data_IF_058631061946
#
_entry.id   IF_058631061946
#
_cell.length_a   1.000
_cell.length_b   1.000
_cell.length_c   1.000
_cell.angle_alpha   90.00
_cell.angle_beta   90.00
_cell.angle_gamma   90.00
#
_symmetry.space_group_name_H-M   'P 1'
#
loop_
_entity.id
_entity.type
_entity.pdbx_description
1 polymer ?
#
# COMPACT_ATOMS: atom_id res chain seq x y z
N UNK A 1 -22.05 -32.43 -83.57
CA UNK A 1 -20.87 -33.02 -84.15
C UNK A 1 -19.53 -31.69 -83.58
N UNK A 2 -18.62 -32.88 -82.82
CA UNK A 2 -17.25 -32.15 -82.61
C UNK A 2 -17.04 -30.91 -82.00
N UNK A 3 -16.09 -30.14 -81.36
CA UNK A 3 -14.98 -31.49 -80.67
C UNK A 3 -14.95 -30.31 -79.06
N UNK A 4 -14.40 -30.86 -77.95
CA UNK A 4 -13.80 -30.66 -76.67
C UNK A 4 -12.88 -29.66 -76.95
N UNK A 5 -12.56 -28.92 -75.86
CA UNK A 5 -11.43 -28.69 -75.14
C UNK A 5 -11.23 -27.90 -73.86
N UNK A 6 -11.24 -28.74 -72.52
CA UNK A 6 -10.99 -27.86 -71.05
C UNK A 6 -9.55 -27.23 -71.05
N UNK A 7 -9.93 -26.01 -70.33
CA UNK A 7 -8.82 -26.24 -69.34
C UNK A 7 -8.97 -25.47 -68.25
N UNK A 8 -8.11 -25.23 -67.04
CA UNK A 8 -8.30 -24.87 -65.59
C UNK A 8 -7.32 -23.60 -65.51
N UNK A 9 -7.34 -23.30 -64.23
CA UNK A 9 -6.44 -21.89 -63.25
C UNK A 9 -7.19 -20.66 -63.47
N UNK A 10 -6.98 -19.86 -62.12
CA UNK A 10 -6.85 -20.25 -60.73
C UNK A 10 -7.57 -18.88 -60.15
N UNK A 11 -7.81 -19.44 -58.93
CA UNK A 11 -8.38 -17.79 -58.04
C UNK A 11 -7.50 -16.70 -57.85
N UNK A 12 -7.88 -15.71 -57.27
CA UNK A 12 -6.89 -14.86 -55.96
C UNK A 12 -8.18 -14.55 -55.77
N UNK A 13 -8.77 -14.35 -54.32
CA UNK A 13 -9.86 -13.38 -53.43
C UNK A 13 -8.80 -12.45 -53.56
N UNK A 14 -9.25 -11.12 -53.70
CA UNK A 14 -8.71 -10.24 -53.07
C UNK A 14 -9.56 -10.43 -51.39
N UNK A 15 -8.36 -9.97 -50.39
CA UNK A 15 -8.76 -9.72 -48.99
C UNK A 15 -7.76 -8.80 -48.84
N UNK A 16 -7.75 -7.95 -49.07
CA UNK A 16 -6.82 -6.68 -48.60
C UNK A 16 -7.61 -6.43 -46.89
N UNK A 17 -7.02 -7.62 -46.22
CA UNK A 17 -6.83 -7.13 -44.76
C UNK A 17 -5.44 -6.44 -44.35
N UNK A 18 -6.18 -5.19 -44.03
CA UNK A 18 -5.47 -4.28 -43.18
C UNK A 18 -4.81 -4.71 -41.30
N UNK A 19 -3.80 -5.37 -41.76
CA UNK A 19 -3.01 -5.38 -40.32
C UNK A 19 -3.24 -4.00 -39.62
N UNK A 20 -4.14 -4.11 -38.55
CA UNK A 20 -3.85 -2.81 -37.66
C UNK A 20 -2.27 -3.07 -37.05
N UNK A 21 -1.37 -2.57 -37.39
CA UNK A 21 -0.02 -2.23 -36.45
C UNK A 21 -0.41 -2.24 -35.35
N UNK A 22 -0.49 -3.03 -33.68
CA UNK A 22 -0.35 -2.90 -32.50
C UNK A 22 -0.09 -1.24 -32.27
N UNK A 23 -0.55 -0.37 -31.98
CA UNK A 23 -0.36 0.60 -31.58
C UNK A 23 1.42 0.94 -30.80
N UNK A 24 2.20 1.33 -31.35
CA UNK A 24 3.65 1.17 -30.47
C UNK A 24 3.23 1.99 -29.26
N UNK A 25 4.09 2.10 -27.90
CA UNK A 25 4.04 2.65 -27.03
C UNK A 25 4.78 3.75 -27.59
N UNK A 26 4.01 5.06 -27.08
CA UNK A 26 4.43 6.73 -27.58
C UNK A 26 6.21 6.89 -26.83
N UNK A 27 6.84 7.36 -27.41
CA UNK A 27 8.74 7.92 -26.79
C UNK A 27 8.56 8.74 -25.31
N UNK A 28 6.92 8.95 -25.11
CA UNK A 28 6.47 9.75 -23.60
C UNK A 28 6.22 8.54 -22.62
N UNK A 29 5.73 7.21 -23.34
CA UNK A 29 5.13 6.25 -22.34
C UNK A 29 6.49 5.58 -21.76
N UNK A 30 7.86 5.67 -22.97
CA UNK A 30 8.85 4.80 -23.12
C UNK A 30 9.48 5.65 -21.73
N UNK A 31 9.92 6.44 -21.80
CA UNK A 31 10.85 7.60 -20.75
C UNK A 31 10.17 7.72 -19.15
N UNK A 32 8.74 7.40 -19.29
CA UNK A 32 8.28 7.46 -17.88
C UNK A 32 8.59 6.30 -17.57
N UNK A 33 8.07 5.31 -18.20
CA UNK A 33 8.57 4.02 -17.57
C UNK A 33 10.09 3.62 -17.70
N UNK A 34 11.06 3.99 -17.97
CA UNK A 34 12.37 3.94 -17.98
C UNK A 34 12.45 4.89 -16.58
N UNK A 35 12.43 5.80 -16.25
CA UNK A 35 12.50 6.39 -14.96
C UNK A 35 11.67 5.95 -13.91
N UNK A 36 10.45 5.37 -14.00
CA UNK A 36 10.24 4.47 -12.91
C UNK A 36 10.78 3.47 -12.79
N UNK A 37 11.95 2.71 -13.53
CA UNK A 37 12.55 1.69 -13.73
C UNK A 37 13.46 2.47 -12.74
N UNK A 38 14.39 3.23 -12.82
CA UNK A 38 15.89 3.34 -12.43
C UNK A 38 15.78 4.13 -10.93
N UNK A 39 13.84 4.72 -10.86
CA UNK A 39 13.80 4.67 -9.33
C UNK A 39 13.08 3.64 -8.34
N UNK A 40 13.09 2.12 -8.94
CA UNK A 40 12.89 0.98 -8.69
C UNK A 40 11.75 0.10 -8.70
N UNK A 41 10.21 0.76 -9.40
CA UNK A 41 9.04 0.75 -9.96
C UNK A 41 9.27 -0.66 -11.19
N UNK A 42 8.33 -1.10 -11.39
CA UNK A 42 8.46 -1.96 -12.23
C UNK A 42 7.83 -1.36 -13.60
N UNK A 43 7.02 -0.11 -13.62
CA UNK A 43 6.46 1.05 -14.48
C UNK A 43 6.05 2.11 -13.97
N UNK A 44 5.32 3.16 -14.21
CA UNK A 44 5.36 4.38 -13.91
C UNK A 44 3.77 4.47 -13.64
N UNK A 45 2.89 3.09 -13.85
CA UNK A 45 1.38 3.92 -12.88
C UNK A 45 1.84 2.88 -11.26
N UNK A 46 2.55 2.14 -11.48
CA UNK A 46 3.14 2.17 -9.84
C UNK A 46 3.83 2.63 -9.06
N UNK A 47 4.80 3.61 -10.08
CA UNK A 47 5.09 4.56 -9.38
C UNK A 47 4.21 5.74 -8.75
N UNK A 48 3.42 5.84 -9.75
CA UNK A 48 2.08 6.77 -9.33
C UNK A 48 1.35 6.12 -8.00
N UNK A 49 1.06 5.12 -8.25
CA UNK A 49 0.36 4.80 -7.13
C UNK A 49 0.80 4.90 -5.49
N UNK A 50 2.27 4.57 -5.71
CA UNK A 50 3.17 4.64 -4.62
C UNK A 50 3.49 6.05 -4.10
N UNK A 51 3.34 6.88 -4.75
CA UNK A 51 3.60 8.63 -4.79
C UNK A 51 2.50 8.74 -3.84
N UNK A 52 1.14 8.16 -4.58
CA UNK A 52 -0.28 8.63 -4.01
C UNK A 52 -0.21 8.33 -2.63
N UNK A 53 0.29 7.30 -1.99
CA UNK A 53 0.73 6.56 -0.96
C UNK A 53 2.08 7.07 -0.10
N UNK A 54 2.84 7.81 -0.84
CA UNK A 54 3.44 8.66 -0.42
C UNK A 54 5.00 8.02 0.10
N UNK A 55 5.28 6.63 -0.56
CA UNK A 55 6.00 5.22 -0.50
C UNK A 55 7.25 5.62 -1.72
N UNK A 56 8.39 5.10 -1.60
CA UNK A 56 9.57 4.57 -2.04
C UNK A 56 8.73 3.45 -2.58
N UNK A 57 9.59 2.43 -3.78
CA UNK A 57 9.51 1.62 -4.03
C UNK A 57 9.72 0.54 -3.08
N UNK A 58 10.75 0.21 -2.40
CA UNK A 58 10.98 -0.39 -1.37
C UNK A 58 9.63 -0.58 -0.26
N UNK A 59 9.22 0.77 0.03
CA UNK A 59 8.10 0.59 0.86
C UNK A 59 7.21 0.38 0.17
N UNK A 60 6.67 0.78 -0.87
CA UNK A 60 5.41 0.19 -1.87
C UNK A 60 5.64 -1.22 -2.01
N UNK A 61 6.38 -2.16 -2.03
CA UNK A 61 6.61 -3.56 -2.55
C UNK A 61 6.18 -4.34 -1.19
N UNK A 62 6.66 -3.88 -0.36
CA UNK A 62 6.95 -4.47 1.30
C UNK A 62 6.04 -4.04 1.87
N UNK A 63 4.72 -2.85 1.54
CA UNK A 63 3.32 -2.18 2.41
C UNK A 63 4.32 -1.92 3.50
N UNK A 64 5.26 -1.23 3.54
CA UNK A 64 5.99 -0.87 4.74
C UNK A 64 6.58 0.40 5.09
N UNK A 65 6.07 1.23 5.87
CA UNK A 65 6.81 2.84 5.83
C UNK A 65 8.09 2.64 7.05
N UNK A 66 9.03 3.19 6.48
CA UNK A 66 10.29 3.25 7.06
C UNK A 66 10.38 4.67 7.43
N UNK A 67 10.16 5.80 6.96
CA UNK A 67 9.85 7.02 7.58
C UNK A 67 8.72 7.51 7.29
N UNK A 68 8.25 8.85 8.28
CA UNK A 68 7.51 9.34 7.88
C UNK A 68 7.30 10.78 8.39
N UNK A 69 6.96 11.75 7.61
CA UNK A 69 7.33 13.74 7.55
C UNK A 69 7.09 13.85 8.75
N UNK A 70 7.86 14.14 9.98
CA UNK A 70 7.36 14.92 10.87
C UNK A 70 7.51 14.04 11.91
N UNK A 71 7.96 12.72 11.64
CA UNK A 71 8.40 12.09 12.83
C UNK A 71 10.06 11.73 12.65
N UNK A 72 10.74 11.71 13.74
CA UNK A 72 12.27 11.77 13.93
C UNK A 72 12.70 10.44 14.36
N UNK A 73 13.71 9.75 13.65
CA UNK A 73 13.86 8.47 14.04
C UNK A 73 12.71 7.37 13.99
N UNK A 74 11.71 7.64 12.88
CA UNK A 74 10.66 6.52 12.54
C UNK A 74 10.69 5.04 12.89
N UNK A 75 10.12 4.45 13.48
CA UNK A 75 10.58 3.21 13.76
C UNK A 75 9.71 2.47 12.46
N UNK A 76 10.66 1.18 11.45
CA UNK A 76 9.60 1.19 10.70
C UNK A 76 8.74 -0.18 10.86
N UNK A 77 7.43 0.55 10.44
CA UNK A 77 5.88 -0.27 10.48
C UNK A 77 5.73 -0.90 9.31
N UNK A 78 5.31 -2.17 9.28
CA UNK A 78 4.21 -3.38 8.60
C UNK A 78 3.47 -4.15 9.14
N UNK A 79 2.87 -4.22 8.06
CA UNK A 79 2.13 -5.16 8.45
C UNK A 79 2.63 -6.66 8.59
N UNK A 80 2.12 -7.29 9.93
CA UNK A 80 2.86 -8.75 10.14
C UNK A 80 1.35 -9.63 10.11
N UNK A 81 1.96 -10.91 9.28
CA UNK A 81 0.67 -12.47 9.57
C UNK A 81 -0.29 -11.86 8.74
N UNK A 82 -1.52 -12.60 9.08
CA UNK A 82 -2.85 -12.35 8.38
C UNK A 82 -4.10 -11.29 8.94
N UNK A 83 -4.47 -10.67 8.49
CA UNK A 83 -5.64 -10.29 9.04
C UNK A 83 -7.20 -10.35 9.42
N UNK A 84 -7.39 -10.61 11.06
CA UNK A 84 -9.11 -10.94 11.09
C UNK A 84 -9.73 -10.05 11.00
N UNK A 85 -10.84 -10.09 10.08
CA UNK A 85 -11.68 -9.44 9.98
C UNK A 85 -13.07 -9.60 11.24
N UNK A 86 -13.94 -8.84 11.44
CA UNK A 86 -14.76 -9.83 12.19
C UNK A 86 -15.13 -11.16 12.90
N UNK A 87 -13.54 -11.31 13.42
CA UNK A 87 -13.28 -12.50 14.11
C UNK A 87 -13.22 -13.94 12.98
N UNK A 88 -12.67 -13.06 11.98
CA UNK A 88 -12.47 -13.96 10.12
C UNK A 88 -11.20 -13.74 10.07
N UNK A 89 -9.80 -15.11 9.70
CA UNK A 89 -9.10 -14.42 9.65
C UNK A 89 -9.39 -14.58 7.77
N UNK A 90 -8.43 -13.80 7.13
CA UNK A 90 -8.37 -13.54 5.96
C UNK A 90 -7.22 -13.29 5.15
N UNK A 91 -6.96 -13.72 4.07
CA UNK A 91 -5.87 -13.28 2.73
C UNK A 91 -5.84 -12.03 2.61
N UNK A 92 -6.55 -10.97 3.29
CA UNK A 92 -6.66 -9.63 2.88
C UNK A 92 -5.27 -9.23 3.28
N UNK A 93 -4.98 -8.35 2.69
CA UNK A 93 -3.69 -7.46 3.31
C UNK A 93 -4.21 -5.96 3.19
N UNK A 94 -4.06 -5.16 4.24
CA UNK A 94 -3.93 -3.88 4.64
C UNK A 94 -2.82 -2.72 4.04
N UNK A 95 -3.71 -1.64 3.66
CA UNK A 95 -2.70 -0.81 2.66
C UNK A 95 -2.20 -0.09 3.35
N UNK A 96 -0.79 0.61 3.68
CA UNK A 96 -0.38 1.30 4.82
C UNK A 96 0.21 2.61 3.66
N UNK A 97 0.17 3.54 4.57
CA UNK A 97 0.68 4.64 3.50
C UNK A 97 1.08 6.30 4.30
N UNK A 98 2.02 6.61 4.14
CA UNK A 98 2.40 8.13 4.69
C UNK A 98 1.31 8.56 5.36
N UNK A 99 1.48 9.28 6.30
CA UNK A 99 0.63 10.47 6.33
C UNK A 99 1.44 11.52 6.48
N UNK A 100 0.55 13.02 6.34
CA UNK A 100 0.95 14.22 5.90
C UNK A 100 1.30 15.08 7.21
N UNK A 101 2.52 15.88 7.17
CA UNK A 101 2.86 16.42 8.14
C UNK A 101 2.08 16.87 9.23
N UNK A 102 0.90 17.28 9.05
CA UNK A 102 -0.31 18.09 10.03
C UNK A 102 -0.75 16.72 10.78
N UNK A 103 -1.06 15.84 10.09
CA UNK A 103 -1.04 14.73 10.70
C UNK A 103 -0.19 14.04 11.76
N UNK A 104 1.15 13.83 11.55
CA UNK A 104 1.90 13.46 11.95
C UNK A 104 2.34 14.71 13.65
N UNK A 105 2.08 15.83 13.17
CA UNK A 105 2.22 16.84 14.23
C UNK A 105 1.33 16.60 14.96
N UNK A 106 -0.04 16.32 14.58
CA UNK A 106 -1.36 15.90 15.96
C UNK A 106 -0.79 14.54 16.65
N UNK A 107 -0.30 13.46 15.89
CA UNK A 107 0.14 12.29 16.26
C UNK A 107 1.34 12.49 17.52
N UNK A 108 2.51 13.37 17.17
CA UNK A 108 3.51 14.14 18.10
C UNK A 108 2.87 14.70 19.60
N UNK A 109 1.76 15.38 19.15
CA UNK A 109 1.09 15.99 19.95
C UNK A 109 0.45 15.04 21.18
N UNK A 110 -0.49 13.91 20.53
CA UNK A 110 -0.58 13.06 21.58
C UNK A 110 0.76 11.85 22.09
N UNK A 111 1.63 11.89 21.33
CA UNK A 111 2.59 11.05 22.02
C UNK A 111 3.49 11.93 23.59
N UNK A 112 3.39 13.34 22.78
CA UNK A 112 3.82 14.32 24.43
C UNK A 112 2.67 14.56 25.05
N UNK A 113 1.06 14.67 24.75
CA UNK A 113 0.32 13.89 26.20
C UNK A 113 0.64 13.24 26.96
N UNK A 114 0.96 11.90 26.41
CA UNK A 114 1.18 10.65 27.16
C UNK A 114 2.28 10.40 28.15
N UNK A 115 3.07 11.75 27.74
CA UNK A 115 4.58 11.49 27.95
C UNK A 115 5.39 10.53 28.04
N UNK A 116 5.07 10.30 26.95
CA UNK A 116 6.19 9.11 25.80
C UNK A 116 6.16 9.33 24.81
N UNK A 117 7.28 8.53 23.27
CA UNK A 117 8.19 9.07 22.28
C UNK A 117 7.01 8.27 20.85
N UNK A 118 6.42 9.59 20.03
CA UNK A 118 5.71 8.73 19.15
C UNK A 118 6.78 7.76 18.04
N UNK A 119 6.61 6.40 18.43
CA UNK A 119 7.47 5.31 17.05
C UNK A 119 7.55 5.55 15.73
N UNK A 120 6.04 5.91 15.50
CA UNK A 120 5.72 5.91 14.05
C UNK A 120 4.30 6.44 14.10
N UNK A 121 3.63 7.36 13.18
CA UNK A 121 2.09 7.41 12.47
C UNK A 121 2.13 6.79 11.31
N UNK A 122 1.10 5.90 10.70
CA UNK A 122 0.87 5.25 9.17
C UNK A 122 -0.95 5.30 9.08
N UNK A 123 -1.10 5.70 7.60
CA UNK A 123 -2.19 5.52 7.24
C UNK A 123 -2.63 4.25 7.26
N UNK A 124 -3.83 3.49 7.77
CA UNK A 124 -4.35 2.14 7.23
C UNK A 124 -5.93 2.36 6.62
N UNK A 125 -5.70 1.36 5.55
CA UNK A 125 -6.96 1.03 4.48
C UNK A 125 -7.01 -0.37 4.36
N UNK A 126 -8.35 -0.16 4.39
CA UNK A 126 -8.76 -2.06 4.20
C UNK A 126 -9.94 -1.70 2.45
N UNK A 127 -9.09 -1.54 1.64
CA UNK A 127 -9.57 -1.16 0.34
C UNK A 127 -10.44 -2.76 -0.24
N UNK A 128 -12.17 -1.78 -0.48
CA UNK A 128 -12.48 -3.61 -0.92
C UNK A 128 -13.11 -4.13 0.60
N UNK A 129 -12.80 -4.24 1.56
CA UNK A 129 -13.81 -4.31 2.54
C UNK A 129 -14.57 -3.63 3.71
N UNK A 130 -15.78 -3.79 4.10
CA UNK A 130 -16.42 -3.61 4.89
C UNK A 130 -16.23 -4.39 6.36
N UNK A 131 -15.60 -3.63 7.45
CA UNK A 131 -15.28 -4.01 8.77
C UNK A 131 -15.54 -3.13 9.82
N UNK A 132 -16.34 -3.85 10.94
CA UNK A 132 -16.63 -3.55 12.29
C UNK A 132 -15.24 -3.98 12.90
N UNK A 133 -14.53 -4.59 12.90
CA UNK A 133 -13.31 -4.89 13.88
C UNK A 133 -12.30 -5.58 12.97
N UNK A 134 -11.05 -4.82 12.47
CA UNK A 134 -10.33 -5.53 12.12
C UNK A 134 -8.86 -5.80 12.42
N UNK A 135 -8.64 -7.17 13.24
CA UNK A 135 -7.58 -6.91 14.44
C UNK A 135 -6.12 -7.57 13.30
N UNK A 136 -5.06 -6.31 13.33
CA UNK A 136 -4.21 -6.49 12.51
C UNK A 136 -3.49 -6.79 13.89
N UNK A 137 -1.54 -7.82 13.67
CA UNK A 137 -0.40 -7.29 14.10
C UNK A 137 0.53 -6.95 13.37
N UNK A 138 0.67 -5.65 13.65
CA UNK A 138 1.41 -4.54 12.75
C UNK A 138 2.89 -5.26 13.19
N UNK A 139 3.94 -5.02 11.99
CA UNK A 139 5.72 -5.61 12.33
C UNK A 139 5.98 -4.19 12.63
N UNK A 140 6.97 -3.73 13.90
CA UNK A 140 7.44 -2.66 14.05
C UNK A 140 9.01 -2.96 14.43
N UNK A 141 9.71 -2.81 13.42
CA UNK A 141 11.21 -3.25 13.44
C UNK A 141 12.06 -2.89 14.59
N UNK A 142 12.45 -3.55 14.96
CA UNK A 142 12.75 -3.17 16.17
C UNK A 142 12.03 -2.59 17.71
N UNK A 143 11.04 -2.85 17.72
CA UNK A 143 10.14 -2.86 19.03
C UNK A 143 10.71 -3.74 20.42
N UNK A 144 11.26 -3.45 21.59
CA UNK A 144 12.12 -4.53 22.35
C UNK A 144 10.57 -4.79 23.01
N UNK A 145 11.11 -6.10 23.32
CA UNK A 145 10.46 -7.07 24.09
C UNK A 145 9.88 -6.57 25.71
N UNK A 146 8.58 -6.40 25.98
CA UNK A 146 8.54 -5.68 27.48
C UNK A 146 7.89 -4.17 27.35
N UNK A 147 8.04 -3.44 25.87
CA UNK A 147 7.40 -2.07 25.63
C UNK A 147 6.28 -2.14 26.11
N UNK A 148 6.12 -0.95 26.16
CA UNK A 148 4.64 -0.41 26.70
C UNK A 148 3.91 0.62 25.77
N UNK A 149 3.20 0.07 24.72
CA UNK A 149 2.61 0.99 23.40
C UNK A 149 1.17 1.29 24.26
N UNK A 150 0.84 2.42 23.92
CA UNK A 150 0.15 2.93 23.47
C UNK A 150 -0.47 3.64 22.04
N UNK A 151 -1.48 3.29 21.92
CA UNK A 151 -2.11 3.63 20.16
C UNK A 151 -3.11 4.44 19.60
N UNK A 152 -2.87 5.34 19.29
CA UNK A 152 -4.06 6.46 18.72
C UNK A 152 -4.13 6.15 17.58
N UNK A 153 -5.42 6.33 17.00
CA UNK A 153 -6.28 6.43 15.72
C UNK A 153 -6.90 7.80 15.00
N UNK A 154 -6.80 8.77 14.45
CA UNK A 154 -7.47 9.83 14.31
C UNK A 154 -8.65 9.18 13.04
N UNK A 155 -9.98 9.75 14.02
CA UNK A 155 -11.51 9.03 13.38
C UNK A 155 -12.36 10.40 13.47
N UNK A 156 -12.44 10.75 12.07
CA UNK A 156 -13.35 11.95 11.94
C UNK A 156 -12.15 13.47 12.57
N UNK A 157 -11.28 13.92 12.41
CA UNK A 157 -10.54 14.71 12.80
C UNK A 157 -10.32 14.77 14.49
N UNK A 158 -10.39 13.42 15.06
CA UNK A 158 -10.03 13.78 16.58
C UNK A 158 -9.29 12.24 17.04
N UNK A 159 -8.45 12.29 17.66
CA UNK A 159 -7.30 11.36 18.17
C UNK A 159 -8.16 10.07 19.53
N UNK A 160 -8.77 9.51 19.02
CA UNK A 160 -9.11 8.20 19.97
C UNK A 160 -8.24 7.15 20.38
N UNK A 161 -8.49 6.65 21.75
CA UNK A 161 -7.32 5.30 21.80
C UNK A 161 -8.62 4.23 21.22
N UNK A 162 -7.01 3.62 20.77
CA UNK A 162 -7.19 2.17 20.24
C UNK A 162 -7.07 1.02 21.17
N UNK A 163 -7.65 0.12 21.37
CA UNK A 163 -7.34 -1.33 22.06
C UNK A 163 -6.20 -2.15 21.27
N UNK A 164 -5.33 -2.20 22.58
CA UNK A 164 -4.01 -2.85 21.98
C UNK A 164 -4.37 -4.50 22.79
N UNK A 165 -4.31 -5.02 21.98
CA UNK A 165 -4.78 -6.57 22.22
C UNK A 165 -3.12 -6.81 22.68
N UNK A 166 -2.34 -6.89 21.80
CA UNK A 166 -1.13 -7.52 22.65
C UNK A 166 0.07 -6.61 22.05
N UNK A 167 1.48 -6.69 23.22
CA UNK A 167 2.36 -5.95 22.38
C UNK A 167 3.74 -6.88 23.10
N UNK A 168 4.48 -7.42 22.20
CA UNK A 168 5.77 -8.31 21.85
C UNK A 168 6.85 -7.70 21.56
N UNK A 169 8.04 -8.35 21.12
CA UNK A 169 9.35 -7.87 20.54
C UNK A 169 8.76 -7.87 19.11
N UNK A 170 9.21 -7.16 18.76
CA UNK A 170 8.84 -6.34 17.09
C UNK A 170 7.07 -6.48 16.58
N UNK A 171 6.58 -6.67 17.43
CA UNK A 171 5.13 -6.81 17.42
C UNK A 171 4.00 -5.92 18.03
N UNK A 172 3.28 -5.34 17.57
CA UNK A 172 1.59 -4.34 18.01
C UNK A 172 0.53 -5.42 17.34
N UNK A 173 0.03 -5.54 18.56
CA UNK A 173 -1.72 -6.24 17.82
C UNK A 173 -2.69 -5.47 18.52
N UNK A 174 -3.55 -4.87 17.28
CA UNK A 174 -4.61 -4.10 17.66
C UNK A 174 -5.98 -4.02 16.64
N UNK A 175 -6.77 -3.89 17.49
CA UNK A 175 -8.24 -3.96 17.33
C UNK A 175 -8.81 -2.52 16.11
N UNK A 176 -8.90 -2.58 15.13
CA UNK A 176 -9.04 -1.12 14.59
C UNK A 176 -10.67 -1.31 14.02
N UNK A 177 -11.52 -0.35 14.32
CA UNK A 177 -13.01 -0.07 13.93
C UNK A 177 -12.87 1.01 12.62
N UNK A 178 -11.95 1.31 12.88
CA UNK A 178 -11.67 2.30 11.75
C UNK A 178 -10.85 2.16 10.62
N UNK A 179 -10.66 2.88 9.32
CA UNK A 179 -9.35 3.20 8.61
C UNK A 179 -9.04 4.75 9.17
N UNK A 180 -7.82 4.81 8.79
CA UNK A 180 -7.30 6.74 9.25
C UNK A 180 -5.73 5.72 9.44
N UNK A 181 -5.02 7.79 10.02
CA UNK A 181 -3.74 7.51 10.32
C UNK A 181 -4.09 6.74 12.04
N UNK A 182 -2.71 5.74 12.18
CA UNK A 182 -2.58 5.12 13.68
C UNK A 182 -1.37 5.43 14.16
N UNK A 183 -1.04 6.13 15.48
CA UNK A 183 0.15 6.50 16.00
C UNK A 183 0.11 5.32 16.74
N UNK A 184 1.55 4.94 17.04
CA UNK A 184 2.19 4.46 17.81
C UNK A 184 3.05 4.88 18.68
N UNK A 185 2.92 4.88 20.48
CA UNK A 185 3.61 5.63 21.10
C UNK A 185 4.12 4.93 22.26
N UNK A 186 5.75 4.75 22.60
CA UNK A 186 6.21 4.28 23.53
C UNK A 186 5.98 5.41 24.49
N UNK A 187 5.42 4.37 25.41
CA UNK A 187 5.15 4.91 27.00
C UNK A 187 5.88 5.07 28.03
N UNK A 188 6.50 5.64 29.23
CA UNK A 188 7.25 5.70 30.13
C UNK A 188 6.51 3.67 30.75
#
# INVERSE_FOLDING_TARGET
MKKLIALLSAATLLASMTVSAAPSPSAAAVTATNAAVEAGFANASQQEMAAARGMTATEYYNNAITSTPGVTNAMPVGQGGKIVINGVTTNMTAQLAKVDKATAAGANEQAAALGGTLLNVVKVSFPGANFKTATINFYLKGLPNGAKVAVKQLVNGVWVDVDVVEVRADHVVLNLNYAGAVAFVQIP
#
